data_IF_436702197285
#
_entry.id   IF_436702197285
#
_cell.length_a   1.000
_cell.length_b   1.000
_cell.length_c   1.000
_cell.angle_alpha   90.00
_cell.angle_beta   90.00
_cell.angle_gamma   90.00
#
_symmetry.space_group_name_H-M   'P 1'
#
loop_
_entity.id
_entity.type
_entity.pdbx_description
1 polymer ?
#
# COMPACT_ATOMS: atom_id res chain seq x y z
N UNK A 1 -31.16 -2.60 -3.31
CA UNK A 1 -32.26 -3.52 -2.53
C UNK A 1 -31.45 -3.45 -1.29
N UNK A 2 -32.33 -2.93 0.00
CA UNK A 2 -32.07 -2.65 1.08
C UNK A 2 -32.54 -3.82 2.08
N UNK A 3 -31.16 -4.82 2.35
CA UNK A 3 -31.56 -5.55 3.18
C UNK A 3 -31.48 -5.12 5.15
N UNK A 4 -32.79 -5.30 5.35
CA UNK A 4 -32.80 -4.78 6.90
C UNK A 4 -32.91 -6.24 7.67
N UNK A 5 -32.42 -6.38 9.06
CA UNK A 5 -32.67 -7.39 9.76
C UNK A 5 -33.12 -6.98 11.32
N UNK A 6 -34.26 -7.25 11.59
CA UNK A 6 -35.63 -7.45 12.72
C UNK A 6 -34.89 -7.93 13.85
N UNK A 7 -33.96 -7.08 14.48
CA UNK A 7 -33.96 -7.47 15.96
C UNK A 7 -35.48 -7.35 16.67
N UNK A 8 -35.59 -8.48 17.46
CA UNK A 8 -36.81 -8.13 18.73
C UNK A 8 -36.56 -8.53 19.99
N UNK A 9 -36.09 -7.37 20.38
CA UNK A 9 -35.84 -7.64 22.06
C UNK A 9 -36.86 -7.54 22.82
N UNK A 10 -37.38 -8.32 23.52
CA UNK A 10 -37.99 -8.09 24.14
C UNK A 10 -37.94 -8.18 25.82
N UNK A 11 -37.90 -7.37 26.26
CA UNK A 11 -37.94 -7.05 27.54
C UNK A 11 -39.03 -7.72 28.41
N UNK A 12 -38.60 -8.93 29.58
CA UNK A 12 -40.03 -9.22 30.11
C UNK A 12 -39.96 -7.77 31.89
N UNK A 13 -41.06 -7.13 31.61
CA UNK A 13 -41.04 -6.44 32.88
C UNK A 13 -42.70 -7.09 33.73
N UNK A 14 -42.39 -7.83 34.19
CA UNK A 14 -43.57 -8.07 35.32
C UNK A 14 -44.11 -7.14 35.80
N UNK A 15 -45.19 -6.08 35.85
CA UNK A 15 -46.26 -5.79 36.75
C UNK A 15 -46.47 -4.45 35.71
N UNK A 16 -47.89 -4.63 35.73
CA UNK A 16 -48.97 -3.80 35.32
C UNK A 16 -49.37 -2.64 33.50
N UNK A 17 -49.37 -2.81 32.56
CA UNK A 17 -49.95 -2.34 32.20
C UNK A 17 -48.66 -2.45 30.40
N UNK A 18 -49.90 -2.41 28.87
CA UNK A 18 -49.25 -1.71 27.53
C UNK A 18 -47.88 -1.99 27.58
N UNK A 19 -47.53 -3.07 26.82
CA UNK A 19 -46.37 -3.57 25.68
C UNK A 19 -46.66 -2.71 24.95
N UNK A 20 -45.88 -1.28 24.83
CA UNK A 20 -45.68 -0.62 23.70
C UNK A 20 -44.34 -1.34 22.99
N UNK A 21 -44.58 -2.13 21.81
CA UNK A 21 -43.37 -2.31 21.19
C UNK A 21 -42.59 -0.82 20.67
N UNK A 22 -41.71 -0.61 21.12
CA UNK A 22 -40.37 0.70 20.26
C UNK A 22 -40.17 -0.01 19.52
N UNK A 23 -40.28 -0.15 18.01
CA UNK A 23 -38.94 -0.48 16.93
C UNK A 23 -37.36 0.82 16.62
N UNK A 24 -36.56 0.41 17.58
CA UNK A 24 -35.79 1.35 17.36
C UNK A 24 -35.23 0.37 15.75
N UNK A 25 -35.21 1.54 15.40
CA UNK A 25 -34.18 1.56 13.52
C UNK A 25 -32.86 2.05 14.41
N UNK A 26 -31.99 1.29 14.52
CA UNK A 26 -30.85 1.08 14.33
C UNK A 26 -29.97 1.43 13.17
N UNK A 27 -29.55 2.57 12.64
CA UNK A 27 -28.77 2.72 11.52
C UNK A 27 -27.66 1.65 11.91
N UNK A 28 -27.13 0.77 10.96
CA UNK A 28 -26.16 0.26 10.95
C UNK A 28 -24.90 1.64 10.84
N UNK A 29 -23.95 0.95 11.39
CA UNK A 29 -23.14 1.74 11.35
C UNK A 29 -22.48 2.16 10.26
N UNK A 30 -22.46 3.11 9.72
CA UNK A 30 -21.66 3.76 8.09
C UNK A 30 -20.12 3.50 8.48
N UNK A 31 -19.70 1.93 7.67
CA UNK A 31 -18.54 2.02 8.18
C UNK A 31 -18.28 3.78 6.74
N UNK A 32 -16.97 4.12 7.52
CA UNK A 32 -17.28 5.46 6.30
C UNK A 32 -16.55 5.07 5.33
N UNK A 33 -17.07 5.67 4.26
CA UNK A 33 -16.93 5.54 2.75
C UNK A 33 -15.63 5.89 2.71
N UNK A 34 -14.51 5.29 2.77
CA UNK A 34 -13.22 5.66 2.46
C UNK A 34 -13.06 6.70 1.29
N UNK A 35 -12.53 7.68 1.22
CA UNK A 35 -12.77 9.00 0.03
C UNK A 35 -12.12 8.13 -0.77
N UNK A 36 -12.19 8.07 -2.24
CA UNK A 36 -11.45 7.24 -3.23
C UNK A 36 -9.97 8.62 -2.88
N UNK A 37 -9.24 7.42 -3.37
CA UNK A 37 -8.17 7.52 -4.15
C UNK A 37 -7.72 8.22 -5.41
N UNK A 38 -7.49 9.42 -6.15
CA UNK A 38 -7.52 9.93 -6.95
C UNK A 38 -6.43 10.97 -7.61
N UNK A 39 -5.56 11.08 -9.18
CA UNK A 39 -4.46 11.46 -9.17
C UNK A 39 -4.73 11.88 -10.81
N UNK A 40 -4.95 13.21 -11.24
CA UNK A 40 -4.75 13.66 -12.84
C UNK A 40 -3.01 13.38 -13.42
N UNK A 41 -2.88 13.42 -14.48
CA UNK A 41 -1.68 13.04 -15.29
C UNK A 41 -2.24 13.19 -16.52
N UNK A 42 -1.02 14.17 -16.88
CA UNK A 42 -1.32 14.71 -18.12
C UNK A 42 -2.81 15.34 -18.65
N UNK A 43 -3.48 15.87 -17.77
CA UNK A 43 -5.11 16.42 -18.01
C UNK A 43 -6.08 15.02 -17.76
N UNK A 44 -5.78 13.93 -17.72
CA UNK A 44 -6.81 12.57 -16.96
C UNK A 44 -6.54 12.52 -15.84
N UNK A 45 -7.84 12.55 -14.92
CA UNK A 45 -8.15 11.81 -13.49
C UNK A 45 -8.31 10.28 -13.62
N UNK A 46 -7.35 9.92 -12.95
CA UNK A 46 -7.89 7.98 -12.69
C UNK A 46 -7.72 8.18 -11.56
N UNK A 47 -9.10 7.48 -10.94
CA UNK A 47 -9.40 6.74 -9.52
C UNK A 47 -9.11 5.53 -9.48
N UNK A 48 -8.67 5.12 -8.18
CA UNK A 48 -8.37 4.06 -7.40
C UNK A 48 -9.54 3.26 -7.09
N UNK A 49 -9.66 1.91 -7.50
CA UNK A 49 -10.91 1.31 -6.70
C UNK A 49 -11.09 1.45 -5.29
N UNK A 50 -12.12 0.79 -4.59
CA UNK A 50 -12.42 1.37 -2.93
C UNK A 50 -11.51 0.42 -2.48
N UNK A 51 -10.99 -1.26 -2.67
CA UNK A 51 -9.83 -1.76 -2.13
C UNK A 51 -8.56 -0.71 -2.00
N UNK A 52 -8.20 -0.79 -3.24
CA UNK A 52 -6.64 0.31 -3.82
C UNK A 52 -6.92 1.20 -2.37
N UNK A 53 -8.05 2.01 -2.55
CA UNK A 53 -7.89 3.47 -1.84
C UNK A 53 -7.68 3.19 -0.41
N UNK A 54 -8.50 2.31 -0.01
CA UNK A 54 -8.22 2.15 1.38
C UNK A 54 -7.00 1.55 1.83
N UNK A 55 -6.24 0.47 1.57
CA UNK A 55 -5.10 0.10 1.27
C UNK A 55 -4.02 1.26 1.58
N UNK A 56 -4.33 2.04 0.41
CA UNK A 56 -3.10 3.14 0.10
C UNK A 56 -3.30 3.80 1.30
N UNK A 57 -4.48 4.20 1.48
CA UNK A 57 -4.97 5.90 2.69
C UNK A 57 -3.99 5.13 3.97
N UNK A 58 -4.29 3.77 4.26
CA UNK A 58 -3.17 3.02 5.75
C UNK A 58 -1.84 3.17 5.35
N UNK A 59 -1.60 2.75 4.28
CA UNK A 59 -0.09 2.57 3.78
C UNK A 59 0.67 4.08 3.92
N UNK A 60 -0.03 5.45 3.66
CA UNK A 60 -0.39 7.20 3.74
C UNK A 60 0.11 6.96 4.90
N UNK A 61 -0.89 6.62 5.76
CA UNK A 61 -0.49 6.95 7.69
C UNK A 61 0.57 6.23 8.06
N UNK A 62 1.07 5.15 7.42
CA UNK A 62 2.59 4.72 8.12
C UNK A 62 3.78 5.05 7.36
N UNK A 63 3.35 5.88 6.24
CA UNK A 63 4.57 6.94 5.64
C UNK A 63 5.05 7.70 6.65
N UNK A 64 6.83 7.63 6.04
CA UNK A 64 7.60 8.34 7.19
C UNK A 64 8.51 9.43 6.24
N UNK A 65 8.31 10.81 6.47
CA UNK A 65 8.81 11.33 5.28
C UNK A 65 10.47 11.47 6.22
N UNK A 66 11.28 10.62 6.48
CA UNK A 66 12.32 10.90 6.89
C UNK A 66 13.63 11.41 6.22
N UNK A 67 14.93 11.96 6.66
CA UNK A 67 16.16 12.63 6.32
C UNK A 67 16.70 11.19 5.45
N UNK A 68 16.50 9.72 5.60
CA UNK A 68 16.93 8.91 5.48
C UNK A 68 17.10 8.24 3.77
N UNK A 69 16.15 8.68 2.88
CA UNK A 69 16.08 8.62 1.75
C UNK A 69 15.95 9.54 0.55
N UNK A 70 16.72 10.09 0.02
CA UNK A 70 16.30 11.15 -1.39
C UNK A 70 15.56 10.10 -2.12
N UNK A 71 14.25 11.01 -2.93
CA UNK A 71 13.58 10.16 -3.95
C UNK A 71 12.83 10.82 -4.76
N UNK A 72 13.37 10.49 -5.88
CA UNK A 72 12.58 11.10 -7.35
C UNK A 72 12.05 10.11 -7.76
N UNK A 73 10.75 10.18 -8.96
CA UNK A 73 10.06 9.16 -9.79
C UNK A 73 9.66 10.06 -10.66
N UNK A 74 9.43 9.27 -11.96
CA UNK A 74 8.63 9.61 -13.18
C UNK A 74 7.08 9.16 -12.58
N UNK A 75 5.92 10.16 -12.94
CA UNK A 75 4.91 9.44 -12.35
C UNK A 75 3.72 9.16 -13.60
N UNK A 76 4.07 9.50 -14.76
CA UNK A 76 4.04 9.05 -16.15
C UNK A 76 4.29 8.18 -17.25
N UNK A 77 4.21 6.86 -17.13
CA UNK A 77 4.84 6.30 -18.32
C UNK A 77 4.46 5.36 -19.13
N UNK A 78 4.62 4.90 -20.37
CA UNK A 78 4.18 4.18 -21.40
C UNK A 78 3.99 2.70 -21.09
N UNK A 79 3.56 2.02 -21.58
CA UNK A 79 3.43 0.32 -21.21
C UNK A 79 4.63 0.20 -22.30
N UNK A 80 5.84 -0.65 -21.65
CA UNK A 80 6.84 -0.71 -22.44
C UNK A 80 7.96 0.04 -22.19
N UNK A 81 7.68 1.01 -21.46
CA UNK A 81 8.66 2.14 -21.12
C UNK A 81 9.12 1.78 -19.40
N UNK A 82 10.19 2.43 -18.96
CA UNK A 82 10.77 2.09 -17.87
C UNK A 82 10.46 3.47 -17.13
N UNK A 83 10.35 2.35 -15.45
CA UNK A 83 9.83 3.02 -14.28
C UNK A 83 11.49 4.34 -14.15
N UNK A 84 11.49 5.27 -13.66
CA UNK A 84 12.73 5.86 -13.17
C UNK A 84 12.11 6.33 -11.84
N UNK A 85 12.70 5.37 -10.88
CA UNK A 85 12.88 5.33 -9.29
C UNK A 85 14.54 5.57 -8.62
N UNK A 86 14.49 7.23 -8.13
CA UNK A 86 16.02 7.76 -7.83
C UNK A 86 16.12 7.50 -6.09
N UNK A 87 16.61 6.55 -5.63
CA UNK A 87 16.89 6.66 -4.69
C UNK A 87 18.19 6.73 -3.93
N UNK A 88 18.54 7.80 -2.93
CA UNK A 88 19.75 7.74 -2.22
C UNK A 88 20.01 7.21 -0.96
N UNK A 89 19.87 6.50 -0.38
CA UNK A 89 20.05 6.37 1.08
C UNK A 89 21.23 7.29 1.78
N UNK A 90 20.95 7.89 3.22
CA UNK A 90 21.95 8.44 3.62
C UNK A 90 22.93 7.33 4.57
N UNK A 91 22.37 6.66 4.47
CA UNK A 91 23.05 4.95 5.19
C UNK A 91 23.23 3.72 4.67
N UNK A 92 24.20 2.74 5.26
CA UNK A 92 23.94 1.27 4.73
C UNK A 92 22.68 0.65 5.07
N UNK A 93 22.04 0.09 4.55
CA UNK A 93 20.42 -0.65 4.74
C UNK A 93 19.52 -1.56 3.33
N UNK A 94 18.84 -1.50 3.34
CA UNK A 94 17.56 -2.48 2.88
C UNK A 94 16.89 -1.67 1.95
N UNK A 95 16.83 -1.59 0.37
CA UNK A 95 15.97 -0.49 -0.59
C UNK A 95 15.02 -1.67 -1.27
N UNK A 96 13.75 -1.48 -0.88
CA UNK A 96 12.69 -2.38 -1.20
C UNK A 96 11.73 -1.59 -2.18
N UNK A 97 10.90 -2.03 -3.30
CA UNK A 97 10.14 -1.29 -4.12
C UNK A 97 8.63 -2.34 -4.21
N UNK A 98 7.76 -1.72 -4.02
CA UNK A 98 6.32 -2.36 -4.34
C UNK A 98 5.59 -1.63 -5.01
N UNK A 99 5.02 -2.27 -6.31
CA UNK A 99 4.14 -1.46 -6.78
C UNK A 99 2.92 -2.44 -6.99
N UNK A 100 1.62 -1.63 -6.21
CA UNK A 100 0.21 -2.01 -6.24
C UNK A 100 -0.05 -1.60 -7.72
N UNK A 101 -1.02 -2.84 -8.56
CA UNK A 101 -1.54 -2.14 -9.27
C UNK A 101 -3.12 -1.67 -9.25
N UNK A 102 -3.85 -1.32 -10.23
CA UNK A 102 -5.47 -0.91 -10.11
C UNK A 102 -6.31 -1.89 -10.01
N UNK A 103 -5.89 -3.21 -10.13
CA UNK A 103 -6.68 -4.71 -8.99
C UNK A 103 -6.22 -4.85 -7.87
N UNK A 104 -4.89 -4.23 -7.11
CA UNK A 104 -4.59 -4.36 -5.74
C UNK A 104 -3.83 -5.32 -5.97
N UNK A 105 -3.22 -6.34 -6.74
CA UNK A 105 -2.16 -6.87 -7.14
C UNK A 105 -0.62 -6.47 -6.67
N UNK A 106 0.14 -6.96 -6.54
CA UNK A 106 1.18 -6.54 -5.59
C UNK A 106 2.52 -7.19 -6.14
N UNK A 107 3.70 -6.14 -7.06
CA UNK A 107 4.79 -7.06 -7.12
C UNK A 107 5.68 -6.40 -6.52
N UNK A 108 6.97 -7.21 -6.03
CA UNK A 108 7.98 -6.84 -5.14
C UNK A 108 8.75 -6.87 -6.96
N UNK A 109 9.32 -5.48 -6.79
CA UNK A 109 10.41 -4.99 -8.27
C UNK A 109 11.95 -5.35 -6.87
N UNK A 110 12.65 -6.64 -7.74
CA UNK A 110 13.94 -6.91 -7.51
C UNK A 110 14.82 -6.09 -8.06
N UNK A 111 15.62 -5.35 -8.10
CA UNK A 111 16.96 -4.67 -9.22
C UNK A 111 17.73 -5.98 -9.40
N UNK A 112 17.86 -6.42 -10.46
CA UNK A 112 18.73 -7.65 -11.15
C UNK A 112 20.19 -6.75 -10.57
N UNK A 113 21.09 -7.51 -10.09
CA UNK A 113 22.21 -7.71 -9.36
C UNK A 113 22.56 -6.98 -8.07
N UNK A 114 21.44 -6.00 -7.88
CA UNK A 114 21.65 -6.25 -5.78
C UNK A 114 20.69 -7.43 -5.01
N UNK A 115 21.45 -8.10 -5.31
CA UNK A 115 21.45 -9.36 -4.58
C UNK A 115 20.82 -8.84 -2.72
N UNK A 116 20.01 -9.00 -2.45
CA UNK A 116 18.73 -8.47 -1.50
C UNK A 116 18.28 -7.32 -1.36
N UNK A 117 18.47 -6.23 -2.14
CA UNK A 117 18.51 -5.04 -2.28
C UNK A 117 19.43 -4.17 -1.14
N UNK A 118 20.78 -4.63 -0.70
CA UNK A 118 21.16 -3.86 0.39
C UNK A 118 22.08 -2.82 -0.32
N UNK A 119 22.14 -1.66 0.13
CA UNK A 119 23.06 -0.52 -0.32
C UNK A 119 23.68 0.33 0.71
N UNK A 120 24.84 0.45 0.20
CA UNK A 120 25.50 1.21 1.34
C UNK A 120 25.59 2.14 1.64
N UNK A 121 25.45 3.25 2.16
CA UNK A 121 25.27 5.04 2.85
C UNK A 121 25.83 5.40 1.45
N UNK A 122 24.52 6.60 1.00
CA UNK A 122 24.79 7.26 -0.31
C UNK A 122 25.44 6.61 -1.63
N UNK A 123 25.01 5.03 -1.57
CA UNK A 123 24.61 4.35 -2.68
C UNK A 123 23.13 4.74 -3.63
N UNK A 124 23.71 5.20 -4.48
CA UNK A 124 22.46 5.57 -5.35
C UNK A 124 21.46 4.59 -6.10
N UNK A 125 20.84 4.48 -5.99
CA UNK A 125 19.93 3.18 -6.48
C UNK A 125 19.21 4.33 -7.57
N UNK A 126 19.14 3.31 -9.02
CA UNK A 126 18.22 4.23 -10.16
C UNK A 126 17.57 2.67 -11.02
N UNK A 127 16.49 2.98 -11.00
CA UNK A 127 15.56 1.68 -11.65
C UNK A 127 16.00 1.73 -13.32
N UNK A 128 16.48 3.07 -13.88
CA UNK A 128 16.78 3.29 -15.34
C UNK A 128 18.05 2.74 -16.01
N UNK A 129 18.64 2.03 -15.97
CA UNK A 129 20.08 1.43 -16.28
C UNK A 129 19.67 0.22 -16.70
N UNK A 130 20.51 -0.22 -17.65
CA UNK A 130 20.64 -1.82 -17.86
C UNK A 130 20.45 -3.11 -17.20
N UNK A 131 21.46 -2.63 -15.66
CA UNK A 131 21.45 -3.48 -14.75
C UNK A 131 20.03 -3.15 -13.57
N UNK A 132 19.23 -2.28 -14.10
CA UNK A 132 18.13 -2.44 -12.72
C UNK A 132 16.86 -1.75 -13.52
N UNK A 133 16.82 -1.59 -14.81
CA UNK A 133 15.54 -1.24 -16.07
C UNK A 133 13.89 -2.20 -15.17
N UNK A 134 13.61 -1.31 -14.88
CA UNK A 134 12.14 -1.94 -14.31
C UNK A 134 10.71 -1.22 -15.86
N UNK A 135 10.74 -2.14 -16.49
CA UNK A 135 10.05 -2.16 -17.71
C UNK A 135 8.43 -2.14 -17.01
N UNK A 136 7.69 -1.22 -17.64
CA UNK A 136 6.11 -0.79 -17.36
C UNK A 136 5.68 -2.20 -18.19
N UNK A 137 4.64 -2.40 -17.52
CA UNK A 137 3.82 -3.43 -17.96
C UNK A 137 2.12 -3.80 -17.79
N UNK A 138 1.53 -4.41 -18.26
CA UNK A 138 0.03 -4.50 -17.65
C UNK A 138 -0.21 -4.61 -16.65
N UNK A 139 -1.51 -4.50 -15.79
CA UNK A 139 -2.89 -3.68 -16.24
C UNK A 139 -1.87 -2.05 -16.63
N UNK A 140 -3.06 -1.25 -17.25
CA UNK A 140 -2.79 0.11 -17.63
C UNK A 140 -3.70 0.93 -16.19
N UNK A 141 -3.21 2.03 -15.78
CA UNK A 141 -3.98 2.84 -15.02
C UNK A 141 -3.09 2.99 -14.07
N UNK A 142 -4.21 3.47 -12.74
CA UNK A 142 -3.35 4.48 -11.50
C UNK A 142 -2.87 3.12 -10.85
N UNK A 143 -1.73 3.27 -10.79
CA UNK A 143 -0.55 2.83 -9.79
C UNK A 143 0.07 3.11 -8.86
N UNK A 144 0.05 2.41 -7.72
CA UNK A 144 0.83 2.93 -6.46
C UNK A 144 2.44 2.27 -6.23
N UNK A 145 3.31 3.26 -6.22
CA UNK A 145 4.80 2.79 -5.91
C UNK A 145 5.07 2.97 -4.02
N UNK A 146 4.91 1.91 -3.22
CA UNK A 146 5.76 1.77 -2.32
C UNK A 146 7.49 1.66 -2.11
N UNK A 147 7.84 2.73 -1.79
CA UNK A 147 9.59 2.66 -1.65
C UNK A 147 9.72 2.18 0.03
N UNK A 148 10.11 1.48 0.60
CA UNK A 148 11.10 0.75 1.55
C UNK A 148 12.15 0.61 2.10
N UNK A 149 12.90 1.36 3.28
CA UNK A 149 13.82 1.65 2.99
C UNK A 149 14.34 1.24 5.35
N UNK A 150 15.15 -0.11 5.11
CA UNK A 150 15.83 -0.17 6.90
C UNK A 150 17.03 -0.26 6.53
N UNK A 151 17.90 -0.09 8.39
CA UNK A 151 19.39 -0.09 8.26
C UNK A 151 19.67 -1.94 8.37
N UNK A 152 18.33 -2.27 9.22
CA UNK A 152 18.61 -4.01 9.11
C UNK A 152 17.86 -4.81 7.91
N UNK A 153 18.29 -6.00 7.68
CA UNK A 153 17.66 -6.68 7.22
C UNK A 153 16.03 -6.90 7.86
N UNK A 154 15.27 -6.53 6.89
CA UNK A 154 13.80 -7.13 7.72
C UNK A 154 14.09 -8.23 5.96
N UNK A 155 14.12 -9.11 6.54
CA UNK A 155 13.85 -10.44 5.59
C UNK A 155 12.82 -10.64 5.65
N UNK A 156 12.01 -9.65 4.60
CA UNK A 156 10.77 -9.11 4.29
C UNK A 156 10.55 -10.39 3.43
N UNK A 157 9.02 -11.15 4.02
CA UNK A 157 8.69 -12.50 3.88
C UNK A 157 7.17 -11.49 2.30
N UNK A 158 8.51 -11.21 1.67
CA UNK A 158 7.77 -10.38 0.43
C UNK A 158 8.66 -11.03 -0.82
N UNK A 159 8.94 -12.23 -0.74
CA UNK A 159 9.42 -12.93 -1.93
C UNK A 159 8.26 -13.20 -2.69
N UNK A 160 8.09 -13.00 -4.20
CA UNK A 160 7.14 -13.42 -4.71
C UNK A 160 6.99 -15.52 -4.32
N UNK A 161 6.07 -16.01 -4.15
CA UNK A 161 6.03 -17.46 -3.33
C UNK A 161 6.22 -18.33 -4.92
N UNK A 162 6.68 -19.60 -4.48
CA UNK A 162 5.57 -20.53 -4.56
C UNK A 162 5.03 -21.78 -3.01
N UNK A 163 5.46 -21.32 -2.71
CA UNK A 163 4.99 -21.93 -0.89
C UNK A 163 6.00 -21.63 0.39
N UNK A 164 5.20 -20.08 0.86
CA UNK A 164 6.21 -20.03 2.04
C UNK A 164 5.92 -18.19 2.40
N UNK A 165 5.11 -18.15 2.68
CA UNK A 165 4.34 -16.73 3.19
C UNK A 165 3.97 -15.43 2.22
N UNK A 166 3.22 -15.60 1.46
CA UNK A 166 2.93 -14.36 0.53
C UNK A 166 2.40 -13.09 0.86
N UNK A 167 3.00 -12.66 1.57
CA UNK A 167 2.36 -11.53 2.81
C UNK A 167 2.25 -10.10 1.55
N UNK A 168 3.01 -9.91 0.33
CA UNK A 168 2.18 -9.28 -0.80
C UNK A 168 1.07 -9.99 -1.44
N UNK A 169 0.28 -10.69 -0.48
CA UNK A 169 -0.87 -10.98 -1.33
C UNK A 169 -2.32 -10.44 -0.61
N UNK A 170 -1.74 -10.60 0.49
CA UNK A 170 -2.73 -10.09 1.58
C UNK A 170 -2.48 -8.42 2.24
N UNK A 171 -3.65 -7.75 2.14
CA UNK A 171 -3.50 -6.23 2.61
C UNK A 171 -3.43 -6.06 4.06
N UNK A 172 -3.52 -7.06 5.19
CA UNK A 172 -3.18 -7.14 6.66
C UNK A 172 -2.21 -7.32 7.23
N UNK A 173 -1.47 -8.53 6.07
CA UNK A 173 0.17 -9.02 6.15
C UNK A 173 1.06 -7.78 5.85
N UNK A 174 0.68 -7.04 4.56
CA UNK A 174 1.49 -6.32 4.10
C UNK A 174 1.70 -4.74 5.13
N UNK A 175 0.19 -4.74 5.37
CA UNK A 175 0.27 -3.57 6.54
C UNK A 175 0.72 -3.68 7.80
N UNK A 176 0.59 -5.31 8.21
CA UNK A 176 1.58 -5.28 9.85
C UNK A 176 2.93 -5.44 9.30
N UNK A 177 3.28 -5.46 8.75
CA UNK A 177 5.10 -5.75 8.39
C UNK A 177 5.47 -3.91 8.12
N UNK A 178 4.40 -3.06 7.41
CA UNK A 178 4.97 -1.31 7.13
C UNK A 178 4.80 -1.27 8.81
N UNK A 179 4.00 -1.47 9.37
CA UNK A 179 3.46 -1.06 10.71
C UNK A 179 5.06 -1.46 12.05
N UNK A 180 5.87 -2.41 11.67
CA UNK A 180 6.79 -2.90 12.22
C UNK A 180 8.12 -2.01 11.66
N UNK A 181 7.84 -1.52 10.28
CA UNK A 181 9.00 -0.83 9.95
C UNK A 181 8.61 0.47 10.34
N UNK A 182 7.64 0.99 10.68
CA UNK A 182 6.82 2.53 11.42
C UNK A 182 7.53 2.67 12.48
N UNK A 183 7.26 1.21 13.73
CA UNK A 183 7.69 1.13 14.80
C UNK A 183 9.42 1.31 15.20
N UNK A 184 10.29 1.05 14.05
CA UNK A 184 11.40 1.06 14.22
C UNK A 184 12.21 -0.71 14.52
N UNK A 185 10.80 -1.46 13.90
CA UNK A 185 11.47 -2.60 14.44
C UNK A 185 12.90 -3.30 14.08
N UNK A 186 13.61 -2.51 12.68
CA UNK A 186 14.43 -2.97 12.04
C UNK A 186 15.61 -2.13 12.01
N UNK A 187 15.69 -1.69 13.09
CA UNK A 187 16.39 -0.28 12.82
C UNK A 187 15.53 1.06 12.33
N UNK A 188 16.72 1.86 11.58
CA UNK A 188 16.18 2.81 10.85
C UNK A 188 15.68 2.79 9.70
N UNK A 189 14.43 3.35 9.68
CA UNK A 189 13.46 3.56 8.61
C UNK A 189 12.52 4.11 7.71
N UNK A 190 12.47 4.15 6.55
CA UNK A 190 11.74 4.83 5.55
C UNK A 190 10.51 4.18 4.91
N UNK A 191 9.42 4.64 4.82
CA UNK A 191 8.65 4.25 3.69
C UNK A 191 8.02 5.32 3.57
N UNK A 192 7.74 5.14 1.84
CA UNK A 192 6.83 6.55 1.28
C UNK A 192 6.21 6.08 0.10
N UNK A 193 5.21 6.19 -0.22
CA UNK A 193 4.54 6.10 -1.13
C UNK A 193 3.92 6.91 -2.58
N UNK A 194 4.02 6.97 -3.93
CA UNK A 194 3.74 7.78 -4.65
C UNK A 194 2.78 7.20 -5.52
N UNK A 195 1.96 8.14 -6.39
CA UNK A 195 1.06 7.56 -7.33
C UNK A 195 1.64 7.48 -8.99
N UNK A 196 1.50 6.76 -9.96
CA UNK A 196 2.06 6.75 -11.08
C UNK A 196 1.08 6.10 -11.74
N UNK A 197 0.99 6.80 -13.28
CA UNK A 197 0.27 6.40 -14.70
C UNK A 197 1.13 5.28 -15.34
N UNK A 198 0.44 3.99 -15.34
CA UNK A 198 0.63 3.54 -16.75
C UNK A 198 -0.33 3.50 -17.61
N UNK A 199 0.26 4.16 -19.20
CA UNK A 199 -0.80 4.25 -20.25
C UNK A 199 -0.07 3.34 -21.22
#
# INVERSE_FOLDING_TARGET
MLKQILLTTTTLLLLSGCVTKEIVYQTLPQTPVAKSESHTFSGQTLTATPQVSNLVQQIKALSSNSAYLDLNSNQNVRVGGFLNIDATPNRAGYLKVVIIDPNGDRSLVVPNTINSGYLHANQRFYSNNENFALKATKPTGLHYVVVIFSEQNARLIMQQGMNGYNAINNDQDFLNILQRIKNQDYGKSNISIFPMRIY
#
